data_IF_304856765483
#
_entry.id   IF_304856765483
#
_cell.length_a   1.000
_cell.length_b   1.000
_cell.length_c   1.000
_cell.angle_alpha   90.00
_cell.angle_beta   90.00
_cell.angle_gamma   90.00
#
_symmetry.space_group_name_H-M   'P 1'
#
loop_
_entity.id
_entity.type
_entity.pdbx_description
1 polymer ?
#
# COMPACT_ATOMS: atom_id res chain seq x y z
N UNK A 1 42.11 35.77 -53.90
CA UNK A 1 42.54 34.88 -52.12
C UNK A 1 41.75 33.42 -52.11
N UNK A 2 42.57 32.59 -53.01
CA UNK A 2 43.25 31.63 -52.55
C UNK A 2 43.13 30.78 -51.37
N UNK A 3 42.97 29.66 -51.82
CA UNK A 3 43.02 28.26 -51.15
C UNK A 3 42.31 28.08 -49.46
N UNK A 4 42.24 27.18 -48.51
CA UNK A 4 42.46 25.40 -48.98
C UNK A 4 40.98 25.41 -48.36
N UNK A 5 40.77 23.88 -48.82
CA UNK A 5 41.06 22.50 -49.21
C UNK A 5 41.68 22.39 -48.29
N UNK A 6 41.21 21.46 -46.95
CA UNK A 6 41.71 20.05 -46.97
C UNK A 6 40.15 19.10 -47.04
N UNK A 7 40.67 18.28 -47.83
CA UNK A 7 40.23 16.82 -48.76
C UNK A 7 40.61 15.37 -47.52
N UNK A 8 39.74 15.11 -46.43
CA UNK A 8 40.01 14.09 -45.63
C UNK A 8 39.27 12.54 -46.84
N UNK A 9 40.42 11.79 -47.65
CA UNK A 9 39.88 10.80 -48.59
C UNK A 9 39.69 9.36 -47.59
N UNK A 10 38.71 8.82 -47.87
CA UNK A 10 38.64 7.39 -48.15
C UNK A 10 39.10 6.53 -47.02
N UNK A 11 37.93 5.92 -46.13
CA UNK A 11 37.35 4.30 -46.81
C UNK A 11 36.26 4.00 -46.04
N UNK A 12 35.28 3.53 -47.17
CA UNK A 12 35.47 2.17 -48.26
C UNK A 12 34.26 1.07 -47.49
N UNK A 13 33.42 1.42 -47.83
CA UNK A 13 32.38 0.09 -47.72
C UNK A 13 31.05 0.41 -48.46
N UNK A 14 30.40 0.59 -50.16
CA UNK A 14 29.51 0.53 -50.45
C UNK A 14 28.72 -0.43 -50.71
N UNK A 15 27.29 -0.18 -50.50
CA UNK A 15 26.13 -1.01 -50.65
C UNK A 15 26.35 -2.47 -49.74
N UNK A 16 25.15 -2.50 -48.93
CA UNK A 16 23.87 -3.38 -49.29
C UNK A 16 22.86 -3.20 -48.54
N UNK A 17 21.75 -3.15 -49.24
CA UNK A 17 20.38 -3.18 -48.91
C UNK A 17 19.94 -4.89 -48.55
N UNK A 18 19.14 -5.05 -47.62
CA UNK A 18 18.90 -6.25 -47.79
C UNK A 18 17.61 -6.26 -46.70
N UNK A 19 16.60 -6.95 -47.71
CA UNK A 19 15.27 -7.31 -47.06
C UNK A 19 15.24 -8.63 -46.62
N UNK A 20 15.31 -9.47 -45.44
CA UNK A 20 14.98 -10.85 -45.13
C UNK A 20 14.30 -11.45 -44.28
N UNK A 21 12.80 -11.53 -45.04
CA UNK A 21 12.11 -12.57 -44.33
C UNK A 21 11.63 -12.91 -43.02
N UNK A 22 10.48 -13.25 -42.73
CA UNK A 22 10.07 -13.64 -41.25
C UNK A 22 9.97 -14.89 -41.27
N UNK A 23 10.64 -15.49 -40.51
CA UNK A 23 10.02 -16.70 -40.05
C UNK A 23 8.86 -16.74 -39.43
N UNK A 24 8.34 -17.41 -40.11
CA UNK A 24 7.21 -18.22 -39.68
C UNK A 24 6.89 -19.08 -38.61
N UNK A 25 7.31 -19.46 -37.48
CA UNK A 25 7.32 -20.54 -37.27
C UNK A 25 5.94 -21.30 -36.72
N UNK A 26 5.20 -21.77 -37.17
CA UNK A 26 4.19 -22.85 -37.08
C UNK A 26 4.26 -24.04 -35.71
N UNK A 27 3.78 -23.60 -34.75
CA UNK A 27 3.65 -24.38 -33.52
C UNK A 27 2.52 -24.88 -33.65
N UNK A 28 2.34 -26.51 -34.04
CA UNK A 28 0.89 -27.17 -33.70
C UNK A 28 1.38 -27.89 -32.85
N UNK A 29 0.08 -27.67 -31.82
CA UNK A 29 -0.07 -29.18 -31.17
C UNK A 29 -0.71 -28.97 -29.87
N UNK A 30 -1.78 -29.10 -29.18
CA UNK A 30 -2.54 -29.35 -28.12
C UNK A 30 -3.44 -28.80 -27.79
N UNK A 31 -5.29 -29.20 -28.20
CA UNK A 31 -6.22 -29.47 -28.05
C UNK A 31 -6.57 -30.06 -26.69
N UNK A 32 -6.65 -30.05 -25.61
CA UNK A 32 -7.22 -30.32 -24.51
C UNK A 32 -8.62 -30.56 -24.26
N UNK A 33 -9.28 -30.82 -24.72
CA UNK A 33 -10.49 -30.71 -24.96
C UNK A 33 -11.12 -31.59 -23.36
N UNK A 34 -11.52 -30.42 -22.31
CA UNK A 34 -12.46 -30.95 -20.94
C UNK A 34 -13.47 -30.99 -21.17
N UNK A 35 -14.07 -32.16 -21.58
CA UNK A 35 -15.50 -32.92 -21.45
C UNK A 35 -15.77 -32.99 -20.27
N UNK A 36 -16.72 -31.78 -20.17
CA UNK A 36 -17.68 -31.83 -18.23
C UNK A 36 -18.78 -32.13 -19.05
N UNK A 37 -19.10 -33.81 -18.53
CA UNK A 37 -20.33 -34.13 -18.69
C UNK A 37 -20.76 -34.15 -17.07
N UNK A 38 -21.74 -33.38 -16.80
CA UNK A 38 -22.30 -33.46 -15.46
C UNK A 38 -23.87 -33.15 -15.52
N UNK A 39 -24.66 -34.14 -15.17
CA UNK A 39 -25.86 -34.04 -15.77
C UNK A 39 -26.88 -33.31 -14.51
N UNK A 40 -27.57 -32.45 -14.93
CA UNK A 40 -28.97 -32.21 -13.99
C UNK A 40 -29.31 -33.39 -13.54
N UNK A 41 -30.58 -33.01 -11.87
CA UNK A 41 -31.20 -32.73 -11.32
C UNK A 41 -31.07 -32.64 -9.82
N UNK A 42 -32.04 -32.50 -8.83
CA UNK A 42 -33.51 -32.17 -9.53
C UNK A 42 -34.07 -30.95 -7.94
N UNK A 43 -34.93 -29.89 -8.31
CA UNK A 43 -35.83 -29.84 -7.21
C UNK A 43 -36.62 -30.70 -6.74
N UNK A 44 -36.34 -30.77 -5.34
CA UNK A 44 -37.35 -31.23 -4.41
C UNK A 44 -37.79 -30.62 -3.26
N UNK A 45 -38.62 -30.47 -2.94
CA UNK A 45 -38.93 -29.73 -1.14
C UNK A 45 -38.59 -30.82 -0.66
N UNK A 46 -38.28 -30.62 0.50
CA UNK A 46 -38.43 -30.98 2.03
C UNK A 46 -37.81 -30.32 3.14
N UNK A 47 -39.08 -29.84 3.97
CA UNK A 47 -39.46 -29.54 5.14
C UNK A 47 -38.05 -29.03 6.30
N UNK A 48 -38.22 -28.09 6.90
CA UNK A 48 -38.02 -28.01 8.25
C UNK A 48 -38.36 -29.04 9.16
N UNK A 49 -37.69 -29.55 9.65
CA UNK A 49 -36.98 -30.04 11.52
C UNK A 49 -36.08 -29.35 11.78
N UNK A 50 -35.76 -28.72 12.75
CA UNK A 50 -34.89 -28.58 13.81
C UNK A 50 -33.88 -29.45 14.61
N UNK A 51 -32.47 -29.27 14.09
CA UNK A 51 -31.93 -29.52 15.37
C UNK A 51 -30.83 -28.52 15.73
N UNK A 52 -30.51 -28.33 17.02
CA UNK A 52 -30.09 -27.27 17.48
C UNK A 52 -28.59 -28.17 18.03
N UNK A 53 -27.56 -27.63 16.95
CA UNK A 53 -25.72 -27.63 17.25
C UNK A 53 -25.45 -26.70 17.14
N UNK A 54 -25.01 -25.79 18.17
CA UNK A 54 -24.07 -24.76 17.71
C UNK A 54 -22.72 -25.28 17.36
N UNK A 55 -22.75 -26.18 16.08
CA UNK A 55 -21.15 -25.92 15.32
C UNK A 55 -20.51 -24.12 16.32
N UNK A 56 -19.48 -24.57 16.64
CA UNK A 56 -18.31 -23.45 16.63
C UNK A 56 -18.16 -23.09 15.36
N UNK A 57 -18.23 -21.48 15.27
CA UNK A 57 -17.39 -21.20 14.32
C UNK A 57 -16.70 -21.70 13.52
N UNK A 58 -16.14 -22.12 12.09
CA UNK A 58 -14.95 -22.57 11.81
C UNK A 58 -13.93 -21.37 12.06
N UNK A 59 -12.84 -21.61 12.11
CA UNK A 59 -12.20 -20.60 12.02
C UNK A 59 -11.48 -20.39 11.28
N UNK A 60 -11.51 -20.68 9.97
CA UNK A 60 -11.39 -20.97 8.38
C UNK A 60 -12.24 -20.46 7.47
N UNK A 61 -13.12 -19.56 7.58
CA UNK A 61 -13.08 -18.58 6.42
C UNK A 61 -11.99 -17.68 6.14
N UNK A 62 -11.97 -18.03 5.20
CA UNK A 62 -10.43 -17.19 4.63
C UNK A 62 -11.39 -16.13 4.45
N UNK A 63 -11.11 -14.58 5.46
CA UNK A 63 -11.38 -13.61 5.29
C UNK A 63 -10.48 -13.13 4.28
N UNK A 64 -11.11 -13.16 2.92
CA UNK A 64 -10.73 -12.42 1.49
C UNK A 64 -10.99 -10.62 1.91
N UNK A 65 -10.75 -10.18 2.67
CA UNK A 65 -10.33 -8.86 3.33
C UNK A 65 -9.63 -8.45 2.71
N UNK A 66 -9.54 -7.46 1.53
CA UNK A 66 -8.41 -6.33 1.18
C UNK A 66 -7.40 -5.35 1.71
N UNK A 67 -7.87 -5.17 3.15
CA UNK A 67 -6.61 -4.90 4.35
C UNK A 67 -6.07 -5.64 4.35
N UNK A 68 -6.85 -6.92 4.19
CA UNK A 68 -5.37 -8.22 5.15
C UNK A 68 -4.53 -8.61 4.06
N UNK A 69 -4.82 -8.63 2.33
CA UNK A 69 -3.94 -8.83 1.71
C UNK A 69 -3.11 -7.52 0.96
N UNK A 70 -3.59 -6.67 1.54
CA UNK A 70 -2.58 -5.23 1.07
C UNK A 70 -1.56 -5.10 2.85
N UNK A 71 -1.75 -6.03 3.73
CA UNK A 71 -1.03 -5.68 4.99
C UNK A 71 0.09 -6.54 4.81
N UNK A 72 -0.35 -8.14 4.18
CA UNK A 72 0.63 -9.04 3.73
C UNK A 72 1.35 -8.88 2.64
N UNK A 73 1.16 -7.75 1.54
CA UNK A 73 2.01 -7.57 0.52
C UNK A 73 2.93 -6.42 1.07
N UNK A 74 2.65 -4.95 2.12
CA UNK A 74 3.45 -4.60 2.49
C UNK A 74 4.69 -5.04 3.40
N UNK A 75 3.85 -6.08 4.07
CA UNK A 75 5.01 -6.58 4.77
C UNK A 75 5.82 -7.59 4.56
N UNK A 76 5.57 -8.08 3.47
CA UNK A 76 6.45 -9.07 2.64
C UNK A 76 7.47 -7.82 1.94
N UNK A 77 7.06 -6.90 1.33
CA UNK A 77 8.27 -5.55 0.64
C UNK A 77 8.98 -5.15 1.82
N UNK A 78 8.55 -4.77 2.78
CA UNK A 78 9.37 -3.85 4.50
C UNK A 78 10.03 -4.80 5.19
N UNK A 79 10.10 -6.03 4.95
CA UNK A 79 10.90 -7.45 5.23
C UNK A 79 12.01 -7.56 4.19
N UNK A 80 11.86 -7.48 3.26
CA UNK A 80 12.74 -7.70 2.22
C UNK A 80 13.72 -6.19 1.97
N UNK A 81 13.13 -5.29 2.65
CA UNK A 81 13.94 -4.20 2.28
C UNK A 81 14.78 -4.09 3.94
N UNK A 82 14.29 -4.50 5.15
CA UNK A 82 15.19 -4.39 6.44
C UNK A 82 15.30 -6.11 6.85
N UNK A 83 16.22 -6.89 6.04
CA UNK A 83 16.81 -8.33 6.39
C UNK A 83 17.49 -8.11 7.42
N UNK A 84 18.18 -7.45 7.98
CA UNK A 84 18.58 -7.44 9.29
C UNK A 84 17.78 -6.97 10.81
N UNK A 85 16.62 -6.85 10.24
CA UNK A 85 15.54 -6.27 11.38
C UNK A 85 15.67 -7.61 12.28
N UNK A 86 15.47 -7.60 13.85
CA UNK A 86 15.28 -8.80 14.51
C UNK A 86 13.99 -9.43 14.22
N UNK A 87 13.84 -10.51 13.89
CA UNK A 87 12.80 -11.64 13.19
C UNK A 87 12.05 -11.73 14.50
N UNK A 88 10.40 -11.63 14.31
CA UNK A 88 9.52 -11.52 15.14
C UNK A 88 9.67 -13.41 15.83
N UNK A 89 10.54 -14.48 15.26
CA UNK A 89 10.56 -15.36 15.66
C UNK A 89 12.21 -15.08 17.21
N UNK A 90 12.91 -13.93 16.74
CA UNK A 90 13.39 -13.80 18.26
C UNK A 90 12.89 -13.81 19.02
N UNK A 91 12.97 -14.33 20.37
CA UNK A 91 12.37 -14.26 21.68
C UNK A 91 11.69 -13.16 22.43
N UNK A 92 10.70 -12.66 22.25
CA UNK A 92 10.76 -11.03 22.26
C UNK A 92 10.62 -11.43 24.11
N UNK A 93 11.82 -10.73 24.80
CA UNK A 93 12.24 -10.56 26.13
C UNK A 93 10.65 -10.35 26.87
N UNK A 94 10.12 -12.02 27.96
CA UNK A 94 9.39 -11.82 28.50
C UNK A 94 9.70 -10.36 29.40
N UNK A 95 8.13 -9.73 29.72
CA UNK A 95 8.43 -8.78 30.80
C UNK A 95 9.22 -8.94 31.97
N UNK A 96 9.51 -9.91 32.21
CA UNK A 96 10.37 -10.75 33.40
C UNK A 96 11.79 -10.72 32.77
N UNK A 97 12.24 -10.49 32.08
CA UNK A 97 13.60 -10.84 31.36
C UNK A 97 14.28 -9.44 31.09
N UNK A 98 13.24 -8.22 31.80
CA UNK A 98 13.85 -6.94 31.39
C UNK A 98 14.60 -6.66 32.48
N UNK A 99 15.50 -5.79 32.62
CA UNK A 99 16.50 -5.47 33.11
C UNK A 99 15.40 -4.62 34.15
N UNK A 100 15.55 -4.11 35.73
CA UNK A 100 14.42 -3.56 36.30
C UNK A 100 13.11 -3.71 36.74
N UNK A 101 12.62 -5.29 36.21
CA UNK A 101 11.29 -5.73 36.46
C UNK A 101 11.46 -6.12 37.99
N UNK A 102 10.57 -5.35 38.68
CA UNK A 102 10.42 -5.79 40.00
C UNK A 102 8.41 -5.96 39.75
N UNK A 103 8.30 -7.33 40.51
CA UNK A 103 6.66 -7.27 40.43
C UNK A 103 6.54 -6.86 41.36
N UNK A 104 6.03 -5.36 41.27
CA UNK A 104 5.17 -4.41 42.56
C UNK A 104 4.47 -5.33 42.93
N UNK A 105 4.20 -5.25 44.66
CA UNK A 105 3.17 -6.40 44.90
C UNK A 105 1.75 -5.11 44.62
N UNK A 106 0.79 -6.21 44.14
CA UNK A 106 -0.29 -5.31 43.72
C UNK A 106 -0.74 -4.30 45.14
N UNK A 107 -0.89 -3.06 44.80
CA UNK A 107 -1.38 -2.30 46.04
C UNK A 107 -2.58 -3.08 46.38
N UNK A 108 -2.18 -2.80 48.00
CA UNK A 108 -3.69 -3.60 49.42
C UNK A 108 -4.21 -2.21 49.19
N UNK A 109 -5.64 -2.20 48.76
CA UNK A 109 -6.97 -1.27 48.98
C UNK A 109 -7.29 -2.00 49.93
N UNK A 110 -8.02 -0.67 50.86
CA UNK A 110 -8.73 -0.92 52.30
C UNK A 110 -9.84 -1.60 51.34
N UNK A 111 -10.84 -2.15 52.55
CA UNK A 111 -12.46 -2.55 52.87
C UNK A 111 -13.39 -1.43 52.18
N UNK A 112 -13.72 -1.79 50.81
CA UNK A 112 -14.13 -0.63 50.10
C UNK A 112 -13.57 0.09 49.39
N UNK A 113 -12.39 -0.13 48.96
CA UNK A 113 -11.61 0.96 47.50
C UNK A 113 -12.13 -0.35 46.47
N UNK A 114 -12.36 0.35 45.51
CA UNK A 114 -12.12 -0.21 44.31
C UNK A 114 -10.71 0.05 43.59
N UNK A 115 -9.61 -0.54 42.37
CA UNK A 115 -8.78 -0.57 41.93
C UNK A 115 -9.19 0.39 41.02
N UNK A 116 -8.00 1.59 40.88
CA UNK A 116 -8.32 2.80 39.81
C UNK A 116 -8.54 1.66 38.53
N UNK A 117 -9.46 2.10 37.77
CA UNK A 117 -10.05 1.48 36.50
C UNK A 117 -10.73 -0.01 36.87
N UNK A 118 -11.25 0.06 37.83
CA UNK A 118 -12.28 -1.00 38.07
C UNK A 118 -13.80 -0.77 38.16
N UNK A 119 -14.78 -1.33 37.49
CA UNK A 119 -16.13 -0.64 37.40
C UNK A 119 -16.24 -1.02 39.35
N UNK A 120 -17.51 0.03 39.41
CA UNK A 120 -17.75 0.48 41.15
C UNK A 120 -19.13 -0.78 40.73
N UNK A 121 -19.96 -0.78 41.82
CA UNK A 121 -20.87 -1.75 42.19
C UNK A 121 -22.53 -1.13 41.12
N UNK A 122 -22.25 -0.38 40.60
CA UNK A 122 -22.97 0.42 39.57
C UNK A 122 -22.60 0.04 37.66
N UNK A 123 -21.31 -0.60 37.40
CA UNK A 123 -20.27 -0.89 36.59
C UNK A 123 -19.94 0.09 36.07
N UNK A 124 -19.53 1.07 36.81
CA UNK A 124 -19.14 2.57 35.83
C UNK A 124 -17.44 2.80 36.72
N UNK A 125 -16.48 3.05 35.87
CA UNK A 125 -15.23 3.05 35.92
C UNK A 125 -14.95 4.29 36.95
N UNK A 126 -14.88 4.90 38.20
CA UNK A 126 -14.06 5.64 38.41
C UNK A 126 -12.76 6.36 38.14
N UNK A 127 -12.75 6.95 37.12
CA UNK A 127 -11.41 7.84 36.58
C UNK A 127 -11.26 8.76 38.31
N UNK A 128 -10.08 9.07 39.02
CA UNK A 128 -10.21 10.01 40.05
C UNK A 128 -9.49 11.48 38.78
N UNK A 129 -10.38 12.49 38.60
CA UNK A 129 -9.96 13.59 38.06
C UNK A 129 -9.54 14.66 39.44
N UNK A 130 -7.88 14.51 39.14
CA UNK A 130 -8.29 15.57 40.24
C UNK A 130 -9.13 16.89 40.22
N UNK A 131 -9.50 17.38 41.85
CA UNK A 131 -10.43 17.93 41.67
C UNK A 131 -10.13 19.94 41.13
N UNK A 132 -9.21 19.99 41.00
CA UNK A 132 -8.68 21.16 40.17
C UNK A 132 -8.41 21.30 38.40
N UNK A 133 -8.96 19.96 37.71
CA UNK A 133 -9.03 20.23 36.54
C UNK A 133 -9.80 21.10 35.99
N UNK A 134 -9.57 22.08 35.59
CA UNK A 134 -10.24 23.46 35.17
C UNK A 134 -9.95 22.38 33.80
N UNK A 135 -11.98 22.48 33.37
CA UNK A 135 -12.37 21.92 32.20
C UNK A 135 -11.83 22.86 31.03
N UNK A 136 -10.71 21.95 30.52
CA UNK A 136 -10.19 22.73 29.08
C UNK A 136 -11.36 23.51 28.22
N UNK A 137 -10.99 24.76 27.69
CA UNK A 137 -11.52 25.34 27.30
C UNK A 137 -12.30 24.77 25.92
N UNK A 138 -13.63 24.61 25.85
CA UNK A 138 -14.04 24.11 24.61
C UNK A 138 -13.68 24.32 23.61
N UNK A 139 -12.69 23.54 22.64
CA UNK A 139 -11.68 23.97 21.50
C UNK A 139 -13.07 24.11 20.53
N UNK A 140 -13.51 25.31 20.46
CA UNK A 140 -14.52 25.53 19.27
C UNK A 140 -13.80 25.14 18.20
N UNK A 141 -14.11 24.10 17.12
CA UNK A 141 -12.93 23.84 15.89
C UNK A 141 -12.90 25.23 15.15
N UNK A 142 -11.93 26.15 15.16
CA UNK A 142 -11.27 27.12 14.12
C UNK A 142 -11.39 26.54 13.13
N UNK A 143 -12.21 26.60 12.14
CA UNK A 143 -12.10 26.74 10.42
C UNK A 143 -11.17 26.88 10.09
N UNK A 144 -10.17 26.83 10.76
CA UNK A 144 -8.85 27.20 10.10
C UNK A 144 -9.09 25.84 9.00
N UNK A 145 -8.71 26.44 7.55
CA UNK A 145 -8.74 25.27 6.62
C UNK A 145 -7.47 24.52 7.28
N UNK A 146 -6.93 23.48 6.83
CA UNK A 146 -5.87 22.83 7.08
C UNK A 146 -4.78 23.43 6.06
N UNK A 147 -3.85 23.73 6.59
CA UNK A 147 -2.86 24.25 5.96
C UNK A 147 -2.06 22.75 5.13
N UNK A 148 -1.70 23.05 4.05
CA UNK A 148 -1.14 22.11 3.14
C UNK A 148 -0.42 21.37 3.87
N UNK A 149 -0.36 20.52 3.94
CA UNK A 149 0.63 19.57 4.60
C UNK A 149 2.27 19.40 3.76
N UNK A 150 3.34 19.73 4.43
CA UNK A 150 4.79 19.48 3.48
C UNK A 150 4.78 17.68 3.18
N UNK A 151 5.75 17.34 2.16
CA UNK A 151 6.32 16.50 2.22
C UNK A 151 7.26 16.40 2.88
N UNK A 152 7.03 15.13 3.81
CA UNK A 152 8.52 14.71 5.22
C UNK A 152 9.57 13.65 4.31
N UNK A 153 10.61 13.62 4.84
CA UNK A 153 12.10 12.56 4.29
C UNK A 153 11.80 11.38 4.51
N UNK A 154 11.86 10.64 3.80
CA UNK A 154 11.64 9.05 3.94
C UNK A 154 12.81 8.41 3.98
N UNK A 155 12.73 7.27 5.38
CA UNK A 155 13.89 6.63 5.82
C UNK A 155 14.82 5.67 4.67
N UNK A 156 15.26 5.35 5.16
CA UNK A 156 15.97 4.26 4.36
C UNK A 156 15.19 3.06 3.28
N UNK A 157 14.71 2.61 4.72
CA UNK A 157 13.54 1.62 4.65
C UNK A 157 12.73 1.70 3.71
N UNK A 158 11.90 3.02 3.99
CA UNK A 158 10.82 3.78 2.87
C UNK A 158 11.04 4.03 1.73
N UNK A 159 12.08 4.01 1.25
CA UNK A 159 12.94 4.35 0.46
C UNK A 159 13.03 3.28 -0.34
N UNK A 160 14.02 2.44 0.06
CA UNK A 160 13.67 1.02 -0.63
C UNK A 160 11.95 0.14 -1.05
N UNK A 161 11.20 0.52 0.15
CA UNK A 161 10.09 -0.29 0.01
C UNK A 161 9.18 0.68 -1.40
N UNK A 162 9.48 2.19 -1.14
CA UNK A 162 8.59 2.82 -2.12
C UNK A 162 9.34 2.08 -3.77
N UNK A 163 10.53 2.48 -3.58
CA UNK A 163 11.12 1.51 -5.06
C UNK A 163 10.58 0.65 -5.12
N UNK A 164 10.40 -0.41 -4.86
CA UNK A 164 9.68 -1.93 -4.76
C UNK A 164 8.47 -1.84 -5.27
N UNK A 165 7.51 -0.99 -4.70
CA UNK A 165 6.35 -0.86 -4.87
C UNK A 165 6.31 -0.07 -6.35
N UNK A 166 6.71 1.07 -6.37
CA UNK A 166 7.25 2.20 -7.69
C UNK A 166 7.25 0.62 -9.29
N UNK A 167 8.11 0.22 -8.79
CA UNK A 167 8.67 -0.92 -9.97
C UNK A 167 7.63 -1.69 -9.87
N UNK A 168 6.94 -2.44 -8.97
CA UNK A 168 6.17 -3.38 -9.11
C UNK A 168 4.59 -2.91 -10.08
N UNK A 169 4.49 -1.37 -9.47
CA UNK A 169 2.93 -0.65 -10.36
C UNK A 169 3.59 -0.55 -12.11
N UNK A 170 5.10 0.49 -11.92
CA UNK A 170 5.51 0.01 -13.49
C UNK A 170 5.47 -1.00 -14.19
N UNK A 171 5.65 -2.30 -13.70
CA UNK A 171 5.81 -3.36 -14.62
C UNK A 171 4.46 -3.84 -14.96
N UNK A 172 3.19 -3.63 -13.51
CA UNK A 172 1.97 -4.23 -14.12
C UNK A 172 1.05 -3.32 -15.23
N UNK A 173 1.34 -1.89 -15.26
CA UNK A 173 1.34 -0.91 -16.59
C UNK A 173 2.24 -1.04 -17.66
N UNK A 174 3.04 -1.91 -17.68
CA UNK A 174 4.34 -1.96 -19.16
C UNK A 174 2.92 -2.27 -20.50
N UNK A 175 3.59 -1.66 -21.30
CA UNK A 175 2.59 -1.13 -22.41
C UNK A 175 1.22 -1.36 -22.69
N UNK A 176 0.73 -0.77 -21.30
CA UNK A 176 -0.66 -0.27 -21.29
C UNK A 176 -0.90 1.27 -20.74
N UNK A 177 -1.37 1.64 -22.33
CA UNK A 177 -1.91 2.88 -22.12
C UNK A 177 -3.01 3.64 -21.07
N UNK A 178 -2.52 4.54 -20.44
CA UNK A 178 -2.95 4.70 -19.36
C UNK A 178 -3.97 6.06 -19.71
N UNK A 179 -4.46 5.90 -20.48
CA UNK A 179 -5.50 7.50 -20.87
C UNK A 179 -6.39 7.60 -19.84
N UNK A 180 -6.86 7.04 -19.13
CA UNK A 180 -8.01 7.34 -18.11
C UNK A 180 -7.50 6.72 -16.46
N UNK A 181 -8.66 7.87 -15.68
CA UNK A 181 -8.21 7.12 -14.17
C UNK A 181 -9.20 5.77 -13.91
N UNK A 182 -9.81 5.73 -14.59
CA UNK A 182 -10.36 4.63 -14.20
C UNK A 182 -9.94 3.22 -14.81
N UNK A 183 -9.15 3.05 -16.13
CA UNK A 183 -7.99 2.04 -15.99
C UNK A 183 -6.77 1.74 -14.86
N UNK A 184 -6.45 3.04 -14.55
CA UNK A 184 -5.64 3.27 -13.70
C UNK A 184 -6.32 2.78 -12.57
N UNK A 185 -7.25 3.23 -11.87
CA UNK A 185 -8.04 2.41 -10.58
C UNK A 185 -8.56 0.95 -10.77
N UNK A 186 -8.45 0.62 -11.73
CA UNK A 186 -8.98 -0.72 -11.87
C UNK A 186 -7.19 -1.57 -11.88
N UNK A 187 -6.67 -1.42 -12.24
CA UNK A 187 -5.06 -1.74 -12.53
C UNK A 187 -4.51 -1.86 -11.01
N UNK A 188 -4.65 -0.78 -10.29
CA UNK A 188 -4.14 -0.46 -8.90
C UNK A 188 -4.67 -1.60 -8.39
N UNK A 189 -6.21 -1.84 -8.08
CA UNK A 189 -6.99 -2.38 -7.67
C UNK A 189 -6.57 -3.92 -7.42
N UNK A 190 -6.60 -4.55 -8.88
CA UNK A 190 -6.26 -5.82 -8.90
C UNK A 190 -4.92 -5.85 -8.94
N UNK A 191 -4.24 -5.07 -8.24
CA UNK A 191 -2.89 -5.35 -7.87
C UNK A 191 -2.60 -5.19 -6.23
N UNK A 192 -3.87 -5.48 -6.19
CA UNK A 192 -4.06 -5.91 -3.99
C UNK A 192 -3.94 -4.69 -3.26
N UNK A 193 -4.01 -3.46 -4.34
CA UNK A 193 -4.06 -2.10 -3.68
C UNK A 193 -5.25 -1.70 -3.32
N UNK A 194 -5.96 -0.98 -2.27
CA UNK A 194 -7.70 -1.18 -1.96
C UNK A 194 -7.97 -0.10 -2.52
N UNK A 195 -9.32 0.02 -2.68
CA UNK A 195 -9.49 1.03 -3.19
C UNK A 195 -9.67 2.21 -2.28
N UNK A 196 -9.82 2.17 -1.10
CA UNK A 196 -9.82 3.19 -0.17
C UNK A 196 -8.56 3.60 -0.24
N UNK A 197 -7.52 3.24 -0.48
CA UNK A 197 -6.21 4.24 -0.11
C UNK A 197 -5.81 5.09 -1.66
N UNK A 198 -6.52 4.52 -2.68
CA UNK A 198 -6.32 5.13 -4.17
C UNK A 198 -6.81 6.56 -4.13
N UNK A 199 -6.56 7.33 -4.20
CA UNK A 199 -6.97 8.82 -4.27
C UNK A 199 -6.85 9.39 -5.79
N UNK A 200 -7.90 10.37 -6.35
CA UNK A 200 -7.99 10.71 -7.06
C UNK A 200 -7.11 12.03 -7.68
N UNK A 201 -6.08 12.95 -8.48
CA UNK A 201 -5.40 13.50 -8.36
C UNK A 201 -6.23 13.99 -9.57
N UNK A 202 -6.11 15.96 -9.35
CA UNK A 202 -5.98 16.14 -10.57
C UNK A 202 -4.85 16.56 -11.43
N UNK A 203 -5.95 15.75 -12.87
CA UNK A 203 -4.49 15.26 -13.85
C UNK A 203 -3.73 16.74 -14.19
N UNK A 204 -2.70 15.94 -14.77
CA UNK A 204 -0.89 16.59 -14.95
C UNK A 204 -0.85 16.88 -16.97
N UNK A 205 -1.34 17.74 -17.23
CA UNK A 205 -0.76 17.77 -18.34
C UNK A 205 -1.99 16.92 -19.37
N UNK A 206 -2.98 16.77 -18.88
CA UNK A 206 -4.02 15.77 -19.42
C UNK A 206 -3.64 13.97 -19.19
N UNK A 207 -2.98 14.12 -18.61
CA UNK A 207 -2.53 13.17 -17.73
C UNK A 207 -3.25 12.71 -16.51
N UNK A 208 -3.70 10.99 -16.91
CA UNK A 208 -4.54 10.95 -14.69
C UNK A 208 -3.76 10.57 -14.42
N UNK A 209 -4.02 10.87 -13.04
CA UNK A 209 -3.03 11.12 -11.88
C UNK A 209 -3.58 11.06 -10.89
N UNK A 210 -3.00 9.63 -9.92
CA UNK A 210 -3.37 9.29 -8.32
C UNK A 210 -2.34 8.97 -7.39
N UNK A 211 -2.78 9.27 -6.13
CA UNK A 211 -2.04 9.26 -5.19
C UNK A 211 -2.20 7.72 -4.31
N UNK A 212 -1.33 6.94 -3.94
CA UNK A 212 -1.69 5.51 -2.99
C UNK A 212 -1.09 5.79 -1.87
N UNK A 213 -2.16 5.64 -0.98
CA UNK A 213 -1.70 5.79 0.56
C UNK A 213 -0.89 4.63 1.49
N UNK A 214 0.27 4.21 1.53
CA UNK A 214 1.17 3.09 1.88
C UNK A 214 1.36 3.56 3.00
N UNK A 215 0.75 4.17 3.96
CA UNK A 215 1.12 4.56 5.67
C UNK A 215 0.69 3.17 5.89
N UNK A 216 1.57 2.63 7.01
CA UNK A 216 1.43 1.83 7.56
C UNK A 216 2.65 1.54 9.15
N UNK A 217 2.06 1.68 9.99
CA UNK A 217 2.74 1.25 11.20
C UNK A 217 4.01 2.27 11.06
N UNK A 218 3.96 3.68 11.89
CA UNK A 218 5.02 4.61 11.60
C UNK A 218 5.47 5.13 10.40
N UNK A 219 5.45 4.23 9.10
CA UNK A 219 5.44 4.85 8.00
C UNK A 219 4.90 5.52 7.51
N UNK A 220 6.08 7.22 6.48
CA UNK A 220 5.33 7.79 5.66
C UNK A 220 4.99 7.67 4.49
N UNK A 221 5.44 6.18 4.21
CA UNK A 221 5.65 6.10 2.53
C UNK A 221 3.64 6.34 1.70
N UNK A 222 4.19 6.98 0.70
CA UNK A 222 3.27 7.15 -0.10
C UNK A 222 3.59 7.10 -1.59
N UNK A 223 2.71 6.79 -2.38
CA UNK A 223 3.30 7.10 -4.24
C UNK A 223 2.17 7.64 -4.97
N UNK A 224 2.78 8.59 -5.96
CA UNK A 224 2.15 9.34 -6.84
C UNK A 224 2.05 8.45 -8.16
N UNK A 225 1.07 8.17 -8.68
CA UNK A 225 1.13 7.40 -10.09
C UNK A 225 0.60 8.55 -11.21
N UNK A 226 1.40 8.80 -12.04
CA UNK A 226 0.62 9.91 -13.61
C UNK A 226 0.56 8.49 -14.76
N UNK A 227 -0.21 8.68 -15.12
CA UNK A 227 0.01 7.78 -16.56
C UNK A 227 0.36 8.67 -17.66
N UNK A 228 0.80 7.92 -18.75
CA UNK A 228 1.34 8.03 -19.94
C UNK A 228 0.94 7.11 -21.24
N UNK A 229 1.64 8.06 -22.41
CA UNK A 229 1.43 6.87 -23.32
C UNK A 229 1.51 5.90 -23.99
N UNK A 230 2.42 5.14 -22.62
CA UNK A 230 3.55 3.96 -22.55
C UNK A 230 3.14 3.47 -21.66
N UNK A 231 2.19 3.58 -20.41
CA UNK A 231 2.61 2.70 -19.30
C UNK A 231 2.38 3.96 -17.87
N UNK A 232 3.47 4.07 -16.50
CA UNK A 232 3.01 5.14 -15.92
C UNK A 232 4.74 5.81 -15.40
N UNK A 233 4.10 6.71 -14.81
CA UNK A 233 5.69 7.20 -13.79
C UNK A 233 4.96 7.27 -13.06
N UNK A 234 5.46 6.60 -11.29
CA UNK A 234 5.56 6.39 -10.40
C UNK A 234 6.84 6.67 -9.55
N UNK A 235 6.10 7.81 -8.44
CA UNK A 235 7.35 8.06 -7.65
C UNK A 235 6.96 7.57 -6.22
N UNK A 236 7.68 7.59 -5.11
CA UNK A 236 7.69 7.74 -4.42
C UNK A 236 7.93 8.76 -2.88
N UNK A 237 7.26 8.60 -2.30
CA UNK A 237 7.13 10.63 -1.04
C UNK A 237 6.53 10.17 -0.27
N UNK A 238 7.06 11.25 0.78
CA UNK A 238 6.92 11.18 2.28
C UNK A 238 5.77 11.79 2.72
N UNK A 239 4.32 10.98 2.73
CA UNK A 239 3.53 11.96 3.97
C UNK A 239 3.05 12.10 5.38
N UNK A 240 2.99 13.15 5.76
CA UNK A 240 2.99 12.96 7.62
C UNK A 240 2.56 11.53 7.63
N UNK A 241 2.37 10.82 8.78
CA UNK A 241 1.62 9.86 9.31
C UNK A 241 0.21 10.53 10.22
N UNK A 242 0.06 11.60 10.48
CA UNK A 242 -1.04 12.35 11.06
C UNK A 242 -2.36 11.62 10.43
N UNK A 243 -3.10 11.28 11.00
CA UNK A 243 -4.51 11.12 10.36
C UNK A 243 -5.46 12.22 9.68
N UNK A 244 -4.92 13.06 10.63
CA UNK A 244 -5.79 14.98 9.70
C UNK A 244 -5.26 15.20 8.19
N UNK A 245 -3.90 14.56 8.10
CA UNK A 245 -3.43 14.57 6.71
C UNK A 245 -3.56 13.88 5.81
N UNK A 246 -4.34 14.32 4.83
CA UNK A 246 -4.64 13.50 3.44
C UNK A 246 -3.87 13.41 2.31
N UNK A 247 -3.24 12.31 2.05
CA UNK A 247 -2.26 11.94 1.11
C UNK A 247 -1.92 12.81 -0.19
N UNK A 248 -3.46 13.40 -0.48
CA UNK A 248 -3.97 14.50 -1.39
C UNK A 248 -3.52 15.50 -1.36
N UNK A 249 -3.28 16.14 -0.41
CA UNK A 249 -2.92 17.56 0.66
C UNK A 249 -1.47 17.54 1.00
N UNK A 250 -0.37 16.84 0.82
CA UNK A 250 0.60 16.80 0.88
C UNK A 250 2.10 17.69 -0.72
N UNK A 251 2.11 18.35 -0.26
CA UNK A 251 2.24 19.17 -1.36
C UNK A 251 4.24 19.25 -1.78
N UNK A 252 4.23 18.26 -2.72
CA UNK A 252 5.26 18.00 -2.78
C UNK A 252 5.89 19.13 -3.96
N UNK A 253 7.25 18.94 -4.18
CA UNK A 253 8.43 19.84 -4.62
C UNK A 253 8.35 19.50 -6.25
N UNK A 254 8.28 19.75 -7.74
CA UNK A 254 8.56 18.91 -8.34
C UNK A 254 9.79 18.52 -8.98
N UNK A 255 10.06 17.49 -9.14
CA UNK A 255 11.03 16.68 -9.88
C UNK A 255 11.31 17.16 -11.29
N UNK A 256 11.50 18.13 -11.80
CA UNK A 256 12.10 18.18 -13.00
C UNK A 256 12.90 16.96 -13.09
N UNK A 257 12.03 16.24 -14.18
CA UNK A 257 13.27 15.47 -15.01
C UNK A 257 14.32 15.75 -15.69
N UNK A 258 15.43 15.27 -15.36
CA UNK A 258 16.63 15.64 -15.76
C UNK A 258 16.70 15.40 -17.37
N UNK A 259 16.95 16.27 -18.10
CA UNK A 259 16.51 16.10 -19.36
C UNK A 259 17.35 14.94 -19.79
N UNK A 260 16.99 13.68 -20.61
CA UNK A 260 17.79 12.67 -21.30
C UNK A 260 18.51 13.39 -22.45
N UNK A 261 19.50 13.39 -22.89
CA UNK A 261 20.39 14.02 -23.60
C UNK A 261 20.70 12.31 -24.93
#
# INVERSE_FOLDING_TARGET
MLMCAVIGFLHGACMRSIPLAKPVLVAALGCMVLSGCGTQNAATDQASAGSAVSTATPLDAPLDDPETRFLELITRITVDCAPDAPDDRAEVPQPEDLPGWEEAPPPRYGSGETPPGGPDTGGDIPVPLPSDATRPPESTPSAVKPKPAREVPLTGIERCSGSEHAQRVTEAFKNTETTSYQVMHTTLTSMEYPASRIHRMPSHAGAPRARLDLRFIGSNLALEVTGTSSGVIVEAFGAPETEDVKVTDVKRKPKLDAPTS
#
